data_IF_907191004660
#
_entry.id   IF_907191004660
#
_cell.length_a   1.000
_cell.length_b   1.000
_cell.length_c   1.000
_cell.angle_alpha   90.00
_cell.angle_beta   90.00
_cell.angle_gamma   90.00
#
_symmetry.space_group_name_H-M   'P 1'
#
loop_
_entity.id
_entity.type
_entity.pdbx_description
1 polymer ?
#
# COMPACT_ATOMS: atom_id res chain seq x y z
N UNK A 1 -5.57 -50.12 20.84
CA UNK A 1 -6.44 -49.75 19.72
C UNK A 1 -6.55 -47.89 20.30
N UNK A 2 -5.87 -47.11 19.43
CA UNK A 2 -6.04 -45.59 20.05
C UNK A 2 -5.70 -45.00 18.88
N UNK A 3 -6.65 -44.19 18.22
CA UNK A 3 -6.98 -43.53 16.85
C UNK A 3 -5.73 -42.47 16.30
N UNK A 4 -5.23 -42.63 15.03
CA UNK A 4 -4.47 -41.85 14.58
C UNK A 4 -6.10 -40.54 13.95
N UNK A 5 -5.73 -39.67 14.49
CA UNK A 5 -6.35 -38.34 13.83
C UNK A 5 -5.53 -38.02 12.66
N UNK A 6 -6.00 -38.20 11.72
CA UNK A 6 -5.67 -37.82 10.08
C UNK A 6 -5.77 -36.02 10.37
N UNK A 7 -4.46 -35.49 10.30
CA UNK A 7 -4.24 -33.87 9.92
C UNK A 7 -5.45 -33.84 8.50
N UNK A 8 -5.85 -32.67 8.21
CA UNK A 8 -6.85 -31.66 6.88
C UNK A 8 -5.77 -31.47 6.34
N UNK A 9 -5.12 -32.29 5.19
CA UNK A 9 -4.91 -31.63 4.01
C UNK A 9 -5.75 -31.24 3.41
N UNK A 10 -5.31 -29.70 3.11
CA UNK A 10 -6.10 -28.73 2.06
C UNK A 10 -5.32 -27.42 2.26
N UNK A 11 -4.51 -26.83 1.40
CA UNK A 11 -5.39 -26.33 0.44
C UNK A 11 -4.66 -26.25 -0.80
N UNK A 12 -5.14 -26.21 -2.27
CA UNK A 12 -4.73 -26.32 -3.36
C UNK A 12 -4.05 -25.15 -3.94
N UNK A 13 -3.34 -24.49 -4.39
CA UNK A 13 -2.74 -23.50 -5.07
C UNK A 13 -3.35 -23.02 -5.95
N UNK A 14 -4.76 -22.11 -6.00
CA UNK A 14 -5.55 -21.67 -7.41
C UNK A 14 -4.15 -21.17 -7.49
N UNK A 15 -4.18 -21.31 -9.29
CA UNK A 15 -3.37 -20.19 -10.64
C UNK A 15 -3.86 -19.01 -9.98
N UNK A 16 -2.52 -18.02 -9.62
CA UNK A 16 -2.54 -16.74 -9.51
C UNK A 16 -3.20 -16.18 -10.56
N UNK A 17 -4.23 -15.35 -10.10
CA UNK A 17 -4.87 -14.22 -11.22
C UNK A 17 -3.62 -13.62 -11.90
N UNK A 18 -4.57 -13.29 -13.12
CA UNK A 18 -3.73 -12.48 -14.51
C UNK A 18 -2.95 -11.51 -13.72
N UNK A 19 -1.85 -10.97 -13.51
CA UNK A 19 -1.43 -9.27 -13.81
C UNK A 19 -2.81 -8.77 -14.47
N UNK A 20 -3.24 -7.39 -13.18
CA UNK A 20 -4.06 -6.31 -13.96
C UNK A 20 -3.06 -5.68 -15.12
N UNK A 21 -3.84 -5.21 -16.34
CA UNK A 21 -3.02 -4.48 -17.14
C UNK A 21 -2.55 -3.27 -16.70
N UNK A 22 -3.40 -2.41 -15.87
CA UNK A 22 -2.65 -1.33 -14.86
C UNK A 22 -1.72 -1.78 -14.20
N UNK A 23 -1.26 -2.68 -13.96
CA UNK A 23 0.00 -2.84 -13.17
C UNK A 23 1.05 -3.58 -13.96
N UNK A 24 0.80 -4.22 -15.39
CA UNK A 24 1.53 -4.16 -16.34
C UNK A 24 2.54 -3.00 -16.72
N UNK A 25 1.21 -1.80 -17.26
CA UNK A 25 2.00 -0.89 -17.52
C UNK A 25 2.62 0.11 -16.56
N UNK A 26 2.54 -0.11 -15.41
CA UNK A 26 3.60 -0.20 -14.06
C UNK A 26 4.92 -0.40 -14.35
N UNK A 27 4.79 -1.87 -14.16
CA UNK A 27 6.19 -2.56 -14.71
C UNK A 27 6.97 -2.05 -15.77
N UNK A 28 6.01 -1.90 -17.01
CA UNK A 28 6.96 -1.45 -18.29
C UNK A 28 7.64 0.23 -18.30
N UNK A 29 7.09 0.83 -17.55
CA UNK A 29 7.08 2.29 -16.91
C UNK A 29 8.29 2.16 -16.33
N UNK A 30 8.27 1.40 -15.06
CA UNK A 30 9.46 1.57 -14.34
C UNK A 30 10.83 0.69 -14.55
N UNK A 31 10.58 0.08 -15.59
CA UNK A 31 11.48 -0.43 -16.30
C UNK A 31 12.25 0.71 -16.91
N UNK A 32 11.76 1.41 -17.47
CA UNK A 32 12.59 2.52 -18.48
C UNK A 32 13.43 3.81 -17.60
N UNK A 33 13.50 3.37 -16.14
CA UNK A 33 14.34 3.96 -15.21
C UNK A 33 14.91 3.27 -14.26
N UNK A 34 14.54 2.17 -13.42
CA UNK A 34 14.96 1.47 -13.11
C UNK A 34 15.54 -0.14 -13.22
N UNK A 35 16.79 -0.65 -12.34
CA UNK A 35 17.24 -1.54 -12.55
C UNK A 35 16.41 -2.87 -12.58
N UNK A 36 16.73 -3.80 -13.27
CA UNK A 36 15.84 -4.94 -13.39
C UNK A 36 15.68 -5.77 -12.42
N UNK A 37 16.55 -5.89 -11.21
CA UNK A 37 16.42 -6.33 -10.30
C UNK A 37 15.47 -5.96 -9.41
N UNK A 38 15.74 -4.44 -9.52
CA UNK A 38 14.34 -3.17 -8.88
C UNK A 38 12.85 -3.64 -9.40
N UNK A 39 12.94 -3.55 -10.50
CA UNK A 39 11.74 -3.81 -11.04
C UNK A 39 11.51 -5.29 -10.80
N UNK A 40 12.09 -6.35 -10.57
CA UNK A 40 11.77 -7.76 -10.08
C UNK A 40 10.94 -7.76 -8.80
N UNK A 41 11.59 -6.92 -7.51
CA UNK A 41 11.72 -6.39 -6.35
C UNK A 41 10.08 -5.65 -6.71
N UNK A 42 9.65 -4.99 -7.37
CA UNK A 42 8.02 -4.34 -7.21
C UNK A 42 7.11 -5.04 -7.86
N UNK A 43 7.39 -6.19 -8.86
CA UNK A 43 6.69 -6.90 -9.01
C UNK A 43 6.62 -7.79 -8.08
N UNK A 44 7.30 -8.68 -7.26
CA UNK A 44 7.24 -9.27 -5.76
C UNK A 44 6.19 -8.78 -4.92
N UNK A 45 6.44 -7.39 -4.65
CA UNK A 45 5.72 -6.25 -4.01
C UNK A 45 4.31 -6.41 -4.64
N UNK A 46 4.12 -6.00 -5.75
CA UNK A 46 2.69 -6.33 -6.25
C UNK A 46 2.21 -8.03 -6.09
N UNK A 47 2.68 -8.78 -6.30
CA UNK A 47 2.14 -10.10 -5.64
C UNK A 47 1.56 -10.32 -4.51
N UNK A 48 2.71 -9.99 -3.77
CA UNK A 48 2.39 -9.48 -1.88
C UNK A 48 0.90 -8.82 -1.69
N UNK A 49 1.22 -8.04 -2.35
CA UNK A 49 -0.10 -6.70 -1.53
C UNK A 49 -1.56 -7.60 -2.60
N UNK A 50 -1.50 -8.33 -3.71
CA UNK A 50 -2.36 -8.75 -4.65
C UNK A 50 -3.04 -9.60 -3.34
N UNK A 51 -2.36 -10.60 -2.92
CA UNK A 51 -2.55 -11.69 -2.07
C UNK A 51 -3.08 -11.44 -0.52
N UNK A 52 -2.33 -10.15 0.22
CA UNK A 52 -2.77 -9.74 1.24
C UNK A 52 -4.10 -8.91 0.81
N UNK A 53 -4.29 -8.52 0.22
CA UNK A 53 -5.77 -7.95 -0.20
C UNK A 53 -6.70 -9.17 -0.97
N UNK A 54 -6.54 -10.24 -1.09
CA UNK A 54 -7.46 -11.49 -1.36
C UNK A 54 -8.57 -11.18 -1.00
N UNK A 55 -9.85 -11.16 -1.89
CA UNK A 55 -11.26 -11.30 -1.23
C UNK A 55 -11.47 -10.02 -0.83
N UNK A 56 -10.81 -8.64 -0.84
CA UNK A 56 -10.96 -7.24 -0.41
C UNK A 56 -11.41 -6.99 -1.58
N UNK A 57 -12.87 -5.74 -2.29
CA UNK A 57 -13.15 -5.01 -2.83
C UNK A 57 -13.17 -3.58 -2.79
N UNK A 58 -13.06 -2.22 -3.32
CA UNK A 58 -13.86 -1.66 -3.23
C UNK A 58 -14.85 -1.22 -3.25
N UNK A 59 -15.27 0.09 -3.17
CA UNK A 59 -16.69 -0.04 -3.48
C UNK A 59 -17.35 0.27 -4.70
N UNK A 60 -16.42 0.66 -5.62
CA UNK A 60 -16.89 0.25 -6.71
C UNK A 60 -16.92 -1.32 -7.55
N UNK A 61 -16.61 -2.19 -6.80
CA UNK A 61 -16.49 -3.43 -6.97
C UNK A 61 -15.12 -4.07 -7.76
N UNK A 62 -14.35 -3.23 -8.19
CA UNK A 62 -12.93 -3.51 -8.40
C UNK A 62 -12.19 -4.37 -7.06
N UNK A 63 -11.10 -5.28 -7.68
CA UNK A 63 -10.06 -5.34 -6.67
C UNK A 63 -9.37 -4.50 -5.62
N UNK A 64 -9.30 -4.70 -4.16
CA UNK A 64 -8.34 -3.50 -3.88
C UNK A 64 -6.94 -3.40 -4.01
N UNK A 65 -6.17 -4.75 -4.79
CA UNK A 65 -4.94 -4.07 -5.39
C UNK A 65 -5.00 -2.53 -6.52
N UNK A 66 -6.17 -3.09 -7.16
CA UNK A 66 -6.00 -1.17 -8.05
C UNK A 66 -6.03 0.15 -7.31
N UNK A 67 -6.22 0.35 -6.23
CA UNK A 67 -5.85 1.55 -5.44
C UNK A 67 -4.65 1.56 -5.32
N UNK A 68 -3.53 0.54 -4.46
CA UNK A 68 -2.33 0.34 -4.36
C UNK A 68 -1.35 0.71 -5.70
N UNK A 69 -2.22 0.27 -6.96
CA UNK A 69 -1.28 -0.11 -8.06
C UNK A 69 -1.58 1.93 -8.46
N UNK A 70 -2.68 1.90 -8.64
CA UNK A 70 -2.76 3.03 -8.78
C UNK A 70 -1.80 4.61 -8.48
N UNK A 71 -1.73 4.52 -6.91
CA UNK A 71 -0.96 5.08 -6.37
C UNK A 71 0.65 5.10 -6.68
N UNK A 72 0.88 3.76 -6.79
CA UNK A 72 2.39 3.67 -7.16
C UNK A 72 3.00 4.02 -8.86
N UNK A 73 1.60 3.93 -9.38
CA UNK A 73 1.59 4.53 -10.78
C UNK A 73 2.05 5.82 -11.03
N UNK A 74 1.36 6.88 -9.80
CA UNK A 74 1.74 8.40 -10.10
C UNK A 74 2.65 8.60 -9.79
N UNK A 75 3.46 7.63 -8.19
CA UNK A 75 4.76 7.74 -7.93
C UNK A 75 5.67 7.68 -9.41
N UNK A 76 5.67 6.72 -10.10
CA UNK A 76 6.25 6.67 -11.20
C UNK A 76 6.43 7.58 -12.05
N UNK A 77 5.34 8.18 -11.86
CA UNK A 77 5.11 9.65 -13.06
C UNK A 77 6.17 10.67 -12.66
N UNK A 78 6.35 10.67 -11.20
CA UNK A 78 7.39 11.28 -10.77
C UNK A 78 9.10 10.69 -10.48
N UNK A 79 9.45 9.86 -10.57
CA UNK A 79 10.53 9.11 -11.00
C UNK A 79 11.34 8.66 -9.55
N UNK A 80 9.88 8.30 -8.96
CA UNK A 80 10.68 7.60 -7.66
C UNK A 80 11.38 6.14 -7.30
N UNK A 81 11.95 6.50 -6.39
CA UNK A 81 13.01 5.37 -6.01
C UNK A 81 11.98 3.85 -6.00
N UNK A 82 12.73 2.36 -6.17
CA UNK A 82 11.92 1.46 -6.20
C UNK A 82 10.91 1.06 -4.65
N UNK A 83 12.21 1.91 -3.30
CA UNK A 83 11.89 1.29 -2.59
C UNK A 83 10.18 2.04 -2.19
N UNK A 84 10.02 3.26 -2.58
CA UNK A 84 8.97 3.89 -2.64
C UNK A 84 8.19 3.33 -3.27
N UNK A 85 8.31 2.97 -4.40
CA UNK A 85 7.11 2.53 -5.78
C UNK A 85 6.67 1.03 -4.41
N UNK A 86 7.78 0.63 -4.12
CA UNK A 86 7.19 -1.06 -3.22
C UNK A 86 6.57 -0.28 -2.14
N UNK A 87 6.94 0.80 -0.61
CA UNK A 87 5.80 0.85 -0.27
C UNK A 87 4.76 1.60 -0.30
N UNK A 88 4.36 2.28 -1.53
CA UNK A 88 3.37 2.77 -2.22
C UNK A 88 2.29 1.59 -2.42
N UNK A 89 2.73 0.15 -2.90
CA UNK A 89 2.10 -0.67 -3.56
C UNK A 89 1.82 -1.74 -1.67
N UNK A 90 2.36 -1.83 -0.60
CA UNK A 90 2.10 -2.13 0.44
C UNK A 90 1.63 -1.33 1.28
N UNK A 91 1.50 -0.14 1.33
CA UNK A 91 0.91 1.14 2.41
C UNK A 91 0.13 0.51 3.08
N UNK A 92 -1.33 -0.02 2.74
CA UNK A 92 -2.74 -0.45 3.48
C UNK A 92 -2.37 -2.00 3.98
N UNK A 93 -1.54 -2.61 3.48
CA UNK A 93 -1.43 -4.14 3.95
C UNK A 93 -0.85 -4.30 5.56
N UNK A 94 -0.11 -3.42 6.23
CA UNK A 94 -0.35 -3.39 7.31
C UNK A 94 -1.82 -2.91 8.41
N UNK A 95 -2.81 -2.35 7.94
CA UNK A 95 -3.82 -1.91 8.57
C UNK A 95 -5.01 -3.12 7.94
N UNK A 96 -4.84 -3.19 6.77
CA UNK A 96 -6.11 -4.03 6.17
C UNK A 96 -5.47 -5.69 6.11
N UNK A 97 -4.94 -6.25 6.22
CA UNK A 97 -4.06 -7.31 6.30
C UNK A 97 -3.30 -8.43 7.14
N UNK A 98 -3.11 -7.17 8.29
CA UNK A 98 -2.71 -7.53 9.57
C UNK A 98 -0.96 -8.14 9.43
N UNK A 99 -0.74 -7.63 7.90
CA UNK A 99 1.02 -8.28 7.95
C UNK A 99 1.85 -7.33 8.96
N UNK A 100 3.04 -7.69 9.60
CA UNK A 100 3.99 -6.89 10.52
C UNK A 100 4.96 -6.49 9.84
N UNK A 101 5.73 -5.22 10.57
CA UNK A 101 6.68 -5.06 10.24
C UNK A 101 7.85 -6.07 9.93
N UNK A 102 7.89 -7.02 10.60
CA UNK A 102 9.22 -7.60 10.14
C UNK A 102 9.17 -8.72 9.19
N UNK A 103 7.80 -9.10 8.72
CA UNK A 103 7.79 -10.13 7.79
C UNK A 103 7.78 -8.73 6.19
N UNK A 104 7.57 -7.76 6.33
CA UNK A 104 8.41 -6.57 5.70
C UNK A 104 9.71 -6.28 5.60
N UNK A 105 10.03 -6.54 6.54
CA UNK A 105 11.82 -6.58 6.27
C UNK A 105 12.36 -7.10 6.13
N UNK A 106 11.60 -8.34 6.34
CA UNK A 106 12.43 -9.67 6.18
C UNK A 106 12.32 -10.33 4.46
N UNK A 107 11.15 -9.63 3.78
CA UNK A 107 10.57 -10.01 2.62
C UNK A 107 11.57 -8.34 1.43
N UNK A 108 11.62 -7.55 2.21
CA UNK A 108 11.78 -6.22 1.07
C UNK A 108 13.05 -5.20 1.72
N UNK A 109 13.52 -5.51 3.41
CA UNK A 109 14.54 -4.98 3.39
C UNK A 109 13.81 -3.74 4.29
N UNK A 110 14.49 -3.19 5.56
CA UNK A 110 14.41 -2.29 6.51
C UNK A 110 13.98 -0.86 5.93
N UNK A 111 14.54 -0.55 5.01
CA UNK A 111 14.44 0.36 4.67
C UNK A 111 12.57 0.72 4.02
N UNK A 112 11.92 -0.56 3.38
CA UNK A 112 10.52 -0.26 2.99
C UNK A 112 9.54 -0.58 4.15
N UNK A 113 10.05 -1.14 5.29
CA UNK A 113 9.66 -1.71 6.11
C UNK A 113 9.44 0.07 7.38
N UNK A 114 10.53 0.24 7.28
CA UNK A 114 10.09 1.85 7.82
C UNK A 114 9.41 2.95 7.51
N UNK A 115 9.49 2.57 5.97
CA UNK A 115 8.59 3.79 4.68
C UNK A 115 6.91 3.20 5.06
N UNK A 116 6.42 1.80 5.04
CA UNK A 116 5.27 1.54 5.29
C UNK A 116 4.92 1.75 6.72
N UNK A 117 5.82 1.20 7.89
CA UNK A 117 5.04 1.61 9.59
C UNK A 117 5.26 3.34 9.49
N UNK A 118 5.97 4.14 8.98
CA UNK A 118 6.20 5.28 9.04
C UNK A 118 4.54 6.15 8.67
N UNK A 119 3.94 4.93 7.23
CA UNK A 119 2.72 5.26 6.73
C UNK A 119 1.66 5.19 7.39
N UNK A 120 1.50 3.89 8.11
CA UNK A 120 0.55 3.93 8.88
C UNK A 120 0.25 4.11 10.26
N UNK A 121 1.41 4.55 10.78
CA UNK A 121 1.64 5.55 12.12
C UNK A 121 0.76 6.93 11.67
N UNK A 122 1.35 7.47 10.30
CA UNK A 122 0.68 8.52 9.97
C UNK A 122 -0.50 8.96 9.87
N UNK A 123 -1.64 7.77 9.45
CA UNK A 123 -2.82 7.53 9.34
C UNK A 123 -3.47 7.80 10.62
N UNK A 124 -2.64 6.89 11.18
CA UNK A 124 -3.74 6.61 12.41
C UNK A 124 -3.42 8.00 13.62
N UNK A 125 -2.13 8.97 13.50
CA UNK A 125 -2.42 10.42 14.08
C UNK A 125 -3.89 11.07 13.20
N UNK A 126 -3.60 11.20 11.96
CA UNK A 126 -4.89 12.04 11.74
C UNK A 126 -5.94 11.82 12.27
N UNK A 127 -6.45 11.11 12.37
CA UNK A 127 -7.78 10.19 13.08
C UNK A 127 -7.49 10.93 14.73
N UNK A 128 -6.72 10.87 15.44
CA UNK A 128 -6.58 11.50 16.70
C UNK A 128 -6.79 12.80 16.67
N UNK A 129 -7.23 13.72 15.85
CA UNK A 129 -7.06 15.15 15.80
C UNK A 129 -8.18 15.86 16.03
N UNK A 130 -9.42 14.97 16.40
CA UNK A 130 -10.66 15.90 16.88
C UNK A 130 -10.86 16.48 18.19
N UNK A 131 -9.74 16.16 19.52
CA UNK A 131 -9.86 17.11 20.38
C UNK A 131 -8.88 17.45 21.34
N UNK A 132 -8.06 18.30 21.26
CA UNK A 132 -6.87 18.74 22.37
C UNK A 132 -5.25 18.52 22.05
N UNK A 133 -4.85 17.70 21.47
CA UNK A 133 -3.75 17.26 20.97
C UNK A 133 -2.77 17.71 20.05
N UNK A 134 -3.50 19.51 19.03
CA UNK A 134 -2.91 19.31 17.70
C UNK A 134 -1.20 19.81 17.60
N UNK A 135 -0.74 20.41 18.37
CA UNK A 135 -0.17 20.80 18.38
C UNK A 135 1.45 20.10 18.76
N UNK A 136 1.27 18.97 19.48
CA UNK A 136 2.36 18.08 19.74
C UNK A 136 2.00 17.15 18.70
N UNK A 137 0.87 16.44 18.26
CA UNK A 137 0.45 15.30 17.39
C UNK A 137 0.97 15.89 16.07
N UNK A 138 0.76 17.11 15.64
CA UNK A 138 1.52 17.53 14.75
C UNK A 138 3.48 18.04 14.63
N UNK A 139 3.78 18.09 15.77
CA UNK A 139 5.12 18.13 15.91
C UNK A 139 5.77 16.76 15.75
N UNK A 140 4.79 15.27 15.76
CA UNK A 140 5.23 14.03 15.91
C UNK A 140 5.37 13.54 14.59
N UNK A 141 3.85 13.69 14.08
CA UNK A 141 3.41 13.93 12.68
C UNK A 141 5.14 14.63 11.95
N UNK A 142 5.51 15.94 11.92
CA UNK A 142 6.43 16.34 11.36
C UNK A 142 7.81 15.81 11.20
N UNK A 143 7.68 15.32 12.54
CA UNK A 143 9.14 14.78 13.04
C UNK A 143 9.51 13.44 12.27
N UNK A 144 7.77 12.49 12.31
CA UNK A 144 7.89 11.20 11.34
C UNK A 144 8.46 11.39 10.11
N UNK A 145 7.53 12.64 9.53
CA UNK A 145 7.64 12.81 8.02
C UNK A 145 8.97 13.67 7.33
N UNK A 146 9.80 13.99 8.46
CA UNK A 146 11.22 14.55 8.32
C UNK A 146 12.45 13.85 8.03
N UNK A 147 12.00 12.13 8.59
CA UNK A 147 13.05 11.41 8.36
C UNK A 147 13.40 11.15 7.05
N UNK A 148 11.99 11.04 6.36
CA UNK A 148 12.00 10.11 5.03
C UNK A 148 11.01 11.26 3.90
N UNK A 149 10.84 12.04 3.25
CA UNK A 149 10.59 12.63 1.99
C UNK A 149 9.76 11.91 1.50
N UNK A 150 9.96 10.42 1.20
CA UNK A 150 9.31 9.64 0.61
C UNK A 150 7.65 9.14 1.31
N UNK A 151 7.77 9.71 1.82
CA UNK A 151 6.40 8.94 2.80
C UNK A 151 5.45 10.09 2.66
N UNK A 152 6.01 10.98 2.77
CA UNK A 152 5.19 13.04 2.08
C UNK A 152 4.45 12.20 1.20
N UNK A 153 5.52 12.55 -0.07
CA UNK A 153 5.63 12.07 -1.35
C UNK A 153 4.39 10.63 -1.65
N UNK A 154 4.53 9.98 -0.81
CA UNK A 154 3.20 8.59 -0.92
C UNK A 154 2.22 9.20 -0.54
N UNK A 155 2.16 9.85 0.55
CA UNK A 155 0.41 10.17 0.86
C UNK A 155 -0.03 11.38 0.25
N UNK A 156 0.46 12.03 -0.50
CA UNK A 156 0.30 13.13 -1.55
C UNK A 156 -0.18 12.57 -2.61
N UNK A 157 0.53 11.18 -3.24
CA UNK A 157 -0.04 10.73 -4.52
C UNK A 157 -1.37 9.67 -4.05
N UNK A 158 -1.23 9.24 -2.61
CA UNK A 158 -2.54 8.71 -2.49
C UNK A 158 -3.85 9.50 -2.27
N UNK A 159 -3.69 10.39 -1.68
CA UNK A 159 -4.78 11.58 -1.49
C UNK A 159 -4.86 12.19 -2.74
N UNK A 160 -4.07 12.31 -4.15
CA UNK A 160 -4.48 12.85 -5.10
C UNK A 160 -5.25 11.64 -5.74
N UNK A 161 -4.91 10.16 -5.57
CA UNK A 161 -5.63 9.49 -6.63
C UNK A 161 -7.09 8.92 -5.81
N UNK A 162 -6.95 9.36 -4.52
CA UNK A 162 -8.43 9.22 -3.08
C UNK A 162 -9.54 10.71 -3.95
N UNK A 163 -8.43 11.95 -4.77
CA UNK A 163 -9.71 13.13 -5.14
C UNK A 163 -10.02 12.19 -6.56
N UNK A 164 -9.42 11.90 -7.53
CA UNK A 164 -9.75 11.62 -8.96
C UNK A 164 -10.73 10.38 -9.21
N UNK A 165 -10.29 9.99 -7.50
CA UNK A 165 -12.01 8.60 -7.74
C UNK A 165 -13.21 8.78 -6.88
N UNK A 166 -12.95 10.16 -6.56
CA UNK A 166 -14.71 10.97 -5.88
C UNK A 166 -15.34 11.17 -6.13
N UNK A 167 -15.96 10.78 -7.90
CA UNK A 167 -17.22 10.63 -8.59
C UNK A 167 -17.82 9.88 -8.38
N UNK A 168 -16.82 7.99 -7.63
CA UNK A 168 -18.08 6.86 -7.45
C UNK A 168 -18.52 7.31 -6.48
N UNK A 169 -17.84 8.52 -5.56
CA UNK A 169 -18.62 8.30 -3.93
C UNK A 169 -19.75 9.67 -3.96
N UNK A 170 -20.65 8.78 -2.29
CA UNK A 170 -22.13 9.85 -2.53
C UNK A 170 -21.31 10.91 -2.04
N UNK A 171 -22.40 12.14 -2.24
CA UNK A 171 -21.87 13.60 -2.20
C UNK A 171 -21.57 14.12 -1.09
N UNK A 172 -22.07 13.40 0.09
CA UNK A 172 -21.50 13.80 1.47
C UNK A 172 -20.02 13.15 2.36
N UNK A 173 -20.12 12.19 1.35
CA UNK A 173 -18.28 11.85 1.20
C UNK A 173 -17.12 12.56 0.72
N UNK A 174 -17.94 13.05 -0.59
CA UNK A 174 -17.25 14.18 -1.53
C UNK A 174 -16.81 15.32 -0.54
N UNK A 175 -17.76 15.57 -0.13
CA UNK A 175 -17.20 17.15 0.67
C UNK A 175 -16.43 16.92 2.16
N UNK A 176 -16.49 16.00 2.37
CA UNK A 176 -15.37 15.53 3.39
C UNK A 176 -13.87 15.13 3.15
N UNK A 177 -13.92 14.57 2.05
CA UNK A 177 -12.95 14.19 1.23
C UNK A 177 -11.93 15.09 0.92
N UNK A 178 -12.91 16.13 0.27
CA UNK A 178 -12.49 17.47 -0.79
C UNK A 178 -11.83 18.72 0.31
N UNK A 179 -12.42 18.62 1.78
CA UNK A 179 -11.84 19.56 2.84
C UNK A 179 -11.02 18.98 3.31
#
# INVERSE_FOLDING_TARGET
>A
MLGASASPSCQVSSPLPPILPAAQALFDKVATYLELDDVDLIKTAYRFGERAHEGQFRKSGEPYITHPVAVASILADWFMDHQALIAALLHDVMEDSGVTKLELAEQFGKPVAELVDGLSKLERLEFQTKEDAQAENFRKMLLAMARDIRVILIKLADRLHNMQTLEAMAPDKQKRIAK
#
